data_IF_611789376652
#
_entry.id   IF_611789376652
#
_cell.length_a   1.000
_cell.length_b   1.000
_cell.length_c   1.000
_cell.angle_alpha   90.00
_cell.angle_beta   90.00
_cell.angle_gamma   90.00
#
_symmetry.space_group_name_H-M   'P 1'
#
loop_
_entity.id
_entity.type
_entity.pdbx_description
1 polymer ?
#
# COMPACT_ATOMS: atom_id res chain seq x y z
N UNK A 1 -7.45 -35.39 78.82
CA UNK A 1 -6.17 -35.78 77.81
C UNK A 1 -6.69 -34.80 76.87
N UNK A 2 -5.62 -34.28 75.98
CA UNK A 2 -5.74 -33.46 74.80
C UNK A 2 -5.45 -34.01 73.77
N UNK A 3 -6.39 -34.70 72.83
CA UNK A 3 -5.65 -34.55 71.81
C UNK A 3 -4.41 -33.88 70.56
N UNK A 4 -3.24 -34.31 70.66
CA UNK A 4 -2.30 -33.63 69.44
C UNK A 4 -2.58 -33.53 68.28
N UNK A 5 -3.49 -32.67 67.42
CA UNK A 5 -3.37 -32.89 65.81
C UNK A 5 -2.22 -32.51 65.80
N UNK A 6 -1.38 -33.11 64.93
CA UNK A 6 0.46 -32.83 64.14
C UNK A 6 -0.36 -32.53 62.42
N UNK A 7 -0.42 -31.64 62.37
CA UNK A 7 -0.76 -30.85 60.49
C UNK A 7 0.92 -31.29 60.13
N UNK A 8 0.68 -32.13 59.27
CA UNK A 8 1.62 -32.74 58.22
C UNK A 8 1.22 -31.34 57.08
N UNK A 9 2.43 -30.38 57.19
CA UNK A 9 2.68 -29.21 56.11
C UNK A 9 3.48 -29.84 54.90
N UNK A 10 2.39 -30.29 53.47
CA UNK A 10 3.16 -30.67 52.32
C UNK A 10 3.82 -29.85 51.62
N UNK A 11 4.71 -29.87 51.45
CA UNK A 11 6.02 -28.94 50.67
C UNK A 11 5.81 -28.90 49.56
N UNK A 12 4.67 -28.29 48.67
CA UNK A 12 4.89 -28.72 47.19
C UNK A 12 6.40 -27.91 46.51
N UNK A 13 7.58 -29.02 46.35
CA UNK A 13 8.27 -28.22 45.42
C UNK A 13 7.67 -27.82 43.98
N UNK A 14 7.87 -26.79 44.15
CA UNK A 14 7.84 -26.01 42.42
C UNK A 14 8.71 -26.19 41.90
N UNK A 15 8.71 -27.59 40.84
CA UNK A 15 10.05 -27.62 39.90
C UNK A 15 9.95 -27.03 38.65
N UNK A 16 10.78 -25.69 39.38
CA UNK A 16 11.21 -24.85 38.08
C UNK A 16 11.89 -25.77 36.76
N UNK A 17 9.94 -25.45 35.84
CA UNK A 17 10.26 -26.13 34.30
C UNK A 17 11.81 -25.53 33.72
N UNK A 18 12.44 -26.40 33.25
CA UNK A 18 13.76 -25.75 32.32
C UNK A 18 13.16 -24.76 31.58
N UNK A 19 13.34 -23.56 31.38
CA UNK A 19 13.88 -22.56 30.38
C UNK A 19 14.14 -23.09 29.15
N UNK A 20 12.97 -22.64 28.45
CA UNK A 20 13.18 -23.45 26.84
C UNK A 20 14.52 -22.64 26.31
N UNK A 21 15.25 -23.89 25.23
CA UNK A 21 16.43 -22.73 24.92
C UNK A 21 16.43 -22.05 24.08
N UNK A 22 17.07 -20.94 24.33
CA UNK A 22 17.21 -19.30 23.47
C UNK A 22 17.33 -19.90 22.14
N UNK A 23 17.04 -19.68 21.06
CA UNK A 23 16.47 -20.14 19.80
C UNK A 23 17.12 -18.54 19.02
N UNK A 24 18.17 -18.33 18.26
CA UNK A 24 18.52 -17.39 17.45
C UNK A 24 17.02 -17.25 16.51
N UNK A 25 16.76 -16.35 15.89
CA UNK A 25 15.69 -15.76 15.19
C UNK A 25 15.90 -14.49 13.95
N UNK A 26 15.00 -13.97 13.69
CA UNK A 26 14.98 -12.97 12.94
C UNK A 26 15.10 -11.67 13.38
N UNK A 27 15.40 -10.38 13.25
CA UNK A 27 15.15 -9.09 13.47
C UNK A 27 13.54 -8.56 13.24
N UNK A 28 12.54 -7.90 13.72
CA UNK A 28 11.03 -7.78 13.21
C UNK A 28 11.18 -6.22 13.31
N UNK A 29 10.83 -5.51 12.50
CA UNK A 29 10.70 -3.75 12.76
C UNK A 29 9.83 -3.38 11.49
N UNK A 30 8.81 -2.53 12.21
CA UNK A 30 7.84 -1.81 11.06
C UNK A 30 8.30 0.09 11.47
N UNK A 31 9.01 -0.01 10.06
CA UNK A 31 9.90 1.14 10.24
C UNK A 31 8.86 2.74 9.82
N UNK A 32 7.56 2.33 9.47
CA UNK A 32 6.52 3.66 9.60
C UNK A 32 5.20 2.87 10.39
N UNK A 33 4.92 3.77 11.42
CA UNK A 33 3.40 3.61 11.78
C UNK A 33 2.19 3.80 11.10
N UNK A 34 1.74 2.24 10.63
CA UNK A 34 0.38 2.46 9.98
C UNK A 34 -0.82 3.83 10.74
N UNK A 35 -1.28 4.05 9.32
CA UNK A 35 -2.25 4.89 9.71
C UNK A 35 -3.82 4.23 9.48
N UNK A 36 -4.77 4.41 10.07
CA UNK A 36 -6.40 3.74 10.33
C UNK A 36 -6.86 4.74 9.14
N UNK A 37 -7.55 4.17 8.04
CA UNK A 37 -7.89 4.55 6.69
C UNK A 37 -9.52 3.77 6.81
N UNK A 38 -10.92 4.53 6.01
CA UNK A 38 -11.72 3.53 5.44
C UNK A 38 -11.97 2.87 4.05
N UNK A 39 -12.09 1.69 4.41
CA UNK A 39 -12.44 0.82 2.86
C UNK A 39 -13.50 0.18 3.27
N UNK A 40 -14.68 0.09 2.12
CA UNK A 40 -15.59 -0.82 2.40
C UNK A 40 -16.12 -1.47 3.37
N UNK A 41 -16.79 -0.18 4.48
CA UNK A 41 -16.87 -0.18 5.91
C UNK A 41 -16.01 -0.44 6.44
N UNK A 42 -14.88 -0.66 6.34
CA UNK A 42 -13.86 -1.58 7.36
C UNK A 42 -13.10 -0.33 8.26
N UNK A 43 -12.05 -0.55 8.69
CA UNK A 43 -10.70 0.34 8.93
C UNK A 43 -9.80 -0.47 8.40
N UNK A 44 -9.12 -0.27 7.76
CA UNK A 44 -7.83 -0.52 7.23
C UNK A 44 -6.37 -0.32 8.03
N UNK A 45 -5.57 -0.76 7.87
CA UNK A 45 -3.90 -0.66 7.78
C UNK A 45 -2.97 -1.25 7.19
N UNK A 46 -2.36 -0.27 6.60
CA UNK A 46 -0.94 -0.89 5.26
C UNK A 46 -0.03 -0.01 5.64
N UNK A 47 0.89 -1.12 5.62
CA UNK A 47 2.16 -0.98 6.17
C UNK A 47 3.13 -1.77 6.35
N UNK A 48 4.58 -2.00 6.45
CA UNK A 48 5.65 -3.23 6.21
C UNK A 48 6.21 -3.36 6.85
N UNK A 49 6.62 -4.98 7.00
CA UNK A 49 6.88 -5.13 8.41
C UNK A 49 8.51 -5.69 7.59
N UNK A 50 9.32 -5.55 8.35
CA UNK A 50 11.00 -5.49 7.83
C UNK A 50 11.09 -6.61 8.76
N UNK A 51 11.81 -7.87 7.66
CA UNK A 51 12.27 -9.20 8.55
C UNK A 51 13.89 -9.54 7.88
N UNK A 52 14.83 -9.14 9.00
CA UNK A 52 16.19 -9.18 8.62
C UNK A 52 16.59 -10.31 9.06
N UNK A 53 17.68 -11.16 8.35
CA UNK A 53 17.93 -12.74 8.90
C UNK A 53 19.73 -12.46 9.25
N UNK A 54 19.91 -11.96 10.96
CA UNK A 54 21.35 -11.99 11.31
C UNK A 54 21.60 -13.49 11.96
N UNK A 55 21.52 -14.62 11.44
CA UNK A 55 21.80 -16.01 11.69
C UNK A 55 22.68 -15.41 10.57
N UNK A 56 23.63 -16.93 10.62
CA UNK A 56 25.03 -17.22 9.58
C UNK A 56 23.99 -18.28 8.42
N UNK A 57 23.09 -18.72 8.75
CA UNK A 57 21.86 -19.79 8.02
C UNK A 57 20.91 -19.12 7.29
N UNK A 58 20.38 -19.76 6.01
CA UNK A 58 19.19 -19.46 5.33
C UNK A 58 18.30 -19.20 6.36
N UNK A 59 16.86 -18.60 6.57
CA UNK A 59 15.84 -18.72 6.99
C UNK A 59 14.71 -18.67 5.76
N UNK A 60 13.67 -19.63 5.62
CA UNK A 60 12.33 -19.36 5.34
C UNK A 60 11.08 -19.01 5.99
N UNK A 61 10.92 -18.45 5.26
CA UNK A 61 9.31 -17.75 6.22
C UNK A 61 8.44 -18.34 5.78
N UNK A 62 7.13 -19.13 6.43
CA UNK A 62 6.16 -19.76 6.25
C UNK A 62 4.87 -19.30 6.81
N UNK A 63 4.65 -18.52 7.78
CA UNK A 63 3.69 -17.80 8.08
C UNK A 63 4.00 -16.49 8.50
N UNK A 64 3.21 -15.82 8.33
CA UNK A 64 3.18 -14.27 9.29
C UNK A 64 1.41 -14.13 9.91
N UNK A 65 1.64 -13.72 11.11
CA UNK A 65 0.25 -13.98 11.81
C UNK A 65 0.49 -12.08 11.97
N UNK A 66 -0.48 -11.16 12.38
CA UNK A 66 -0.54 -9.73 12.71
C UNK A 66 -1.58 -9.79 14.09
N UNK A 67 -1.34 -9.81 15.04
CA UNK A 67 -1.89 -9.62 16.35
C UNK A 67 -2.34 -8.25 16.91
N UNK A 68 -3.36 -8.20 17.39
CA UNK A 68 -4.05 -6.99 18.11
C UNK A 68 -2.97 -6.72 19.90
N UNK A 69 -3.31 -5.93 20.38
CA UNK A 69 -3.09 -5.55 21.66
C UNK A 69 -3.15 -6.63 22.84
N UNK A 70 -4.60 -7.52 22.49
CA UNK A 70 -4.62 -8.34 23.64
C UNK A 70 -3.91 -10.13 22.93
N UNK A 71 -3.17 -9.82 21.76
CA UNK A 71 -3.03 -11.33 21.46
C UNK A 71 -3.58 -12.02 20.64
N UNK A 72 -4.44 -11.53 19.51
CA UNK A 72 -5.72 -11.71 18.89
C UNK A 72 -5.38 -11.71 17.60
N UNK A 73 -5.25 -12.80 16.78
CA UNK A 73 -4.87 -13.05 15.53
C UNK A 73 -5.82 -12.39 14.65
N UNK A 74 -5.33 -10.91 13.69
CA UNK A 74 -6.84 -10.24 13.57
C UNK A 74 -6.29 -10.47 11.93
N UNK A 75 -5.04 -10.76 11.80
CA UNK A 75 -4.80 -11.03 9.96
C UNK A 75 -3.67 -12.35 9.77
N UNK A 76 -3.28 -12.92 8.73
CA UNK A 76 -2.33 -14.30 8.87
C UNK A 76 -2.78 -14.25 7.09
N UNK A 77 -1.25 -14.56 7.17
CA UNK A 77 -0.98 -15.18 5.64
C UNK A 77 0.24 -16.14 5.67
N UNK A 78 0.31 -16.79 4.49
CA UNK A 78 0.98 -18.25 4.34
C UNK A 78 1.02 -18.43 3.01
N UNK A 79 1.80 -19.39 2.61
CA UNK A 79 2.03 -19.90 1.32
C UNK A 79 2.02 -18.99 0.53
N UNK A 80 1.28 -19.26 -0.77
CA UNK A 80 1.20 -18.07 -1.68
C UNK A 80 1.06 -16.62 -1.43
N UNK A 81 -0.25 -16.86 -1.03
CA UNK A 81 -0.84 -15.40 -0.43
C UNK A 81 0.40 -14.64 0.75
N UNK A 82 1.29 -14.83 1.62
CA UNK A 82 2.68 -14.41 2.09
C UNK A 82 3.67 -14.31 1.15
N UNK A 83 3.64 -14.74 -0.14
CA UNK A 83 4.65 -15.44 -1.07
C UNK A 83 4.53 -14.03 -1.78
N UNK A 84 3.62 -13.37 -2.25
CA UNK A 84 3.10 -12.62 -3.27
C UNK A 84 3.34 -11.09 -2.37
N UNK A 85 3.37 -11.49 -1.29
CA UNK A 85 3.48 -9.88 -0.38
C UNK A 85 4.96 -9.64 0.21
N UNK A 86 5.61 -10.38 -0.61
CA UNK A 86 7.56 -10.09 0.03
C UNK A 86 8.19 -9.42 -1.05
N UNK A 87 8.40 -8.60 -0.55
CA UNK A 87 9.46 -7.71 -1.34
C UNK A 87 10.49 -7.43 -0.89
N UNK A 88 11.54 -8.02 -1.93
CA UNK A 88 13.49 -8.47 -1.62
C UNK A 88 13.87 -7.06 -2.19
N UNK A 89 14.92 -6.91 -1.25
CA UNK A 89 15.62 -5.34 -1.66
C UNK A 89 16.51 -5.65 -2.34
N UNK A 90 16.81 -5.16 -3.59
CA UNK A 90 18.24 -5.47 -4.46
C UNK A 90 17.77 -6.93 -4.78
N UNK A 91 16.66 -7.09 -5.30
CA UNK A 91 16.44 -8.49 -6.13
C UNK A 91 15.59 -8.14 -6.85
N UNK A 92 15.07 -8.76 -7.90
CA UNK A 92 13.96 -8.91 -9.01
C UNK A 92 12.81 -8.91 -8.64
N UNK A 93 11.52 -8.08 -8.80
CA UNK A 93 9.88 -8.21 -8.24
C UNK A 93 9.72 -9.62 -8.81
N UNK A 94 10.06 -10.71 -9.51
CA UNK A 94 9.95 -11.58 -10.14
C UNK A 94 10.79 -12.92 -8.94
N UNK A 95 11.76 -12.67 -8.51
CA UNK A 95 12.31 -13.38 -7.42
C UNK A 95 11.79 -14.84 -7.18
N UNK A 96 12.23 -15.76 -7.85
CA UNK A 96 11.16 -17.39 -7.53
C UNK A 96 11.09 -17.37 -5.72
N UNK A 97 12.07 -17.63 -5.04
CA UNK A 97 11.83 -17.82 -3.75
C UNK A 97 12.19 -16.59 -2.73
N UNK A 98 10.90 -15.36 -3.17
CA UNK A 98 10.98 -13.97 -1.86
C UNK A 98 11.00 -14.68 -0.22
N UNK A 99 10.55 -16.05 -0.18
CA UNK A 99 10.27 -16.46 1.06
C UNK A 99 11.61 -16.55 1.75
N UNK A 100 12.78 -17.03 1.21
CA UNK A 100 14.06 -17.73 1.54
C UNK A 100 14.77 -16.03 1.83
N UNK A 101 15.12 -16.22 2.92
CA UNK A 101 16.50 -15.24 3.52
C UNK A 101 17.90 -15.66 3.58
N UNK A 102 18.51 -15.02 3.05
CA UNK A 102 19.85 -15.62 3.22
C UNK A 102 20.66 -14.44 4.17
N UNK A 103 22.25 -15.30 5.01
CA UNK A 103 22.53 -14.34 6.42
C UNK A 103 22.79 -12.96 5.68
N UNK A 104 22.69 -12.18 6.46
CA UNK A 104 22.28 -10.83 6.26
C UNK A 104 21.29 -9.82 5.51
N UNK A 105 20.95 -10.51 4.85
CA UNK A 105 19.34 -10.23 3.67
C UNK A 105 18.67 -9.99 4.71
N UNK A 106 17.64 -8.97 4.14
CA UNK A 106 16.28 -8.66 4.32
C UNK A 106 15.29 -8.97 3.45
N UNK A 107 13.95 -9.49 3.87
CA UNK A 107 12.56 -9.35 3.34
C UNK A 107 11.53 -8.70 4.07
N UNK A 108 10.86 -7.38 3.25
CA UNK A 108 9.54 -7.05 3.34
C UNK A 108 8.45 -7.20 3.49
N UNK A 109 7.69 -7.60 3.83
CA UNK A 109 6.54 -8.33 4.02
C UNK A 109 5.07 -7.00 4.15
N UNK A 110 4.29 -6.38 2.66
CA UNK A 110 3.47 -5.84 2.54
C UNK A 110 2.26 -6.09 3.06
N UNK A 111 1.88 -5.68 3.94
CA UNK A 111 0.62 -5.86 5.47
C UNK A 111 -0.33 -4.98 4.42
N UNK A 112 -1.78 -5.13 4.47
CA UNK A 112 -2.88 -4.62 4.06
C UNK A 112 -3.74 -5.54 5.20
N UNK A 113 -4.08 -4.91 6.15
CA UNK A 113 -4.58 -5.55 7.24
C UNK A 113 -6.41 -4.59 7.07
N UNK A 114 -7.21 -5.63 7.32
CA UNK A 114 -8.68 -4.80 7.59
C UNK A 114 -9.05 -5.27 8.74
N UNK A 115 -9.16 -4.80 9.36
CA UNK A 115 -9.58 -4.80 11.15
C UNK A 115 -11.04 -5.72 10.94
N UNK A 116 -11.50 -6.21 12.01
CA UNK A 116 -12.46 -7.03 12.06
C UNK A 116 -13.48 -6.26 11.96
N UNK A 117 -15.17 -6.67 11.32
CA UNK A 117 -16.13 -6.27 11.53
C UNK A 117 -16.26 -5.06 12.89
N UNK A 118 -16.89 -3.98 12.33
CA UNK A 118 -17.04 -3.01 14.14
C UNK A 118 -15.85 -2.56 14.84
N UNK A 119 -14.74 -3.08 14.36
CA UNK A 119 -13.94 -2.99 15.41
C UNK A 119 -12.97 -1.46 14.34
N UNK A 120 -13.32 -0.34 15.61
CA UNK A 120 -12.77 1.47 14.57
C UNK A 120 -11.50 1.46 15.08
N UNK A 121 -10.72 0.68 15.99
CA UNK A 121 -9.22 1.08 16.03
C UNK A 121 -8.53 -0.64 17.09
N UNK A 122 -7.28 -0.92 16.67
CA UNK A 122 -6.54 -1.56 17.84
C UNK A 122 -5.22 -0.34 18.38
N UNK A 123 -5.32 -0.88 19.65
CA UNK A 123 -4.23 0.26 20.40
C UNK A 123 -2.90 -0.05 20.06
N UNK A 124 -2.30 -1.33 20.08
CA UNK A 124 -1.49 -1.69 19.21
C UNK A 124 -1.13 -2.98 18.00
N UNK A 125 0.00 -3.25 17.19
CA UNK A 125 0.05 -4.45 16.47
C UNK A 125 0.89 -5.31 16.59
N UNK A 126 1.48 -6.38 16.80
CA UNK A 126 2.48 -7.03 16.87
C UNK A 126 2.49 -8.07 15.94
N UNK A 127 3.95 -8.86 15.40
CA UNK A 127 3.77 -9.95 14.95
C UNK A 127 4.53 -11.29 15.18
N UNK A 128 3.69 -12.10 14.86
CA UNK A 128 3.56 -13.28 15.19
C UNK A 128 4.68 -14.27 13.80
N UNK A 129 5.87 -14.57 13.11
CA UNK A 129 6.21 -14.98 12.03
C UNK A 129 6.81 -16.53 12.37
N UNK A 130 6.53 -17.33 11.87
CA UNK A 130 6.83 -18.75 11.47
C UNK A 130 7.78 -18.56 10.68
N UNK A 131 8.86 -19.39 11.14
CA UNK A 131 9.86 -19.75 9.95
C UNK A 131 10.88 -21.12 10.26
N UNK A 132 11.35 -21.93 9.28
CA UNK A 132 12.20 -22.63 9.36
C UNK A 132 13.83 -22.19 8.80
N UNK A 133 14.33 -22.20 9.78
CA UNK A 133 15.78 -22.38 10.14
C UNK A 133 16.54 -23.58 9.53
N UNK A 134 17.08 -23.42 7.98
CA UNK A 134 17.69 -24.11 7.44
C UNK A 134 19.48 -24.42 7.68
N UNK A 135 19.49 -25.03 8.39
CA UNK A 135 21.23 -25.91 8.61
C UNK A 135 21.55 -26.84 7.64
N UNK A 136 22.91 -27.53 7.30
CA UNK A 136 23.21 -28.03 7.02
C UNK A 136 22.28 -29.91 7.17
N UNK A 137 22.76 -29.45 8.15
CA UNK A 137 22.14 -31.05 8.85
C UNK A 137 20.59 -31.10 9.60
N UNK A 138 20.03 -30.27 9.51
CA UNK A 138 18.41 -30.24 9.86
C UNK A 138 17.84 -28.74 9.89
N UNK A 139 16.83 -28.65 9.76
CA UNK A 139 15.73 -27.53 9.42
C UNK A 139 15.19 -27.89 11.13
N UNK A 140 14.94 -26.26 11.40
CA UNK A 140 14.53 -25.79 12.77
C UNK A 140 13.28 -25.21 12.23
N UNK A 141 11.92 -25.81 12.91
CA UNK A 141 11.15 -24.41 12.74
C UNK A 141 10.84 -24.00 13.98
N UNK A 142 10.62 -22.59 14.27
CA UNK A 142 10.87 -21.78 15.05
C UNK A 142 10.00 -20.82 14.79
N UNK A 143 9.76 -19.72 15.66
CA UNK A 143 8.95 -18.39 15.81
C UNK A 143 9.98 -16.85 16.51
N UNK A 144 9.35 -15.92 15.87
CA UNK A 144 9.84 -14.80 16.21
C UNK A 144 8.93 -13.66 16.56
N UNK A 145 8.44 -13.24 17.14
CA UNK A 145 7.60 -12.41 18.07
C UNK A 145 7.69 -11.18 18.22
N UNK A 146 7.62 -9.94 17.10
CA UNK A 146 8.44 -9.00 17.22
C UNK A 146 7.71 -7.60 16.33
N UNK A 147 8.17 -6.45 15.99
CA UNK A 147 7.70 -5.81 15.64
C UNK A 147 6.32 -4.97 15.87
N UNK A 148 6.56 -4.90 16.82
CA UNK A 148 5.06 -3.94 17.91
C UNK A 148 4.99 -2.85 17.43
N UNK A 149 4.31 -2.30 17.19
CA UNK A 149 3.71 -1.00 16.98
C UNK A 149 2.37 -0.35 17.15
N UNK A 150 2.47 0.99 17.58
CA UNK A 150 0.54 1.68 17.75
C UNK A 150 0.50 2.20 16.48
N UNK A 151 -0.73 2.15 15.70
CA UNK A 151 -1.56 2.52 14.43
C UNK A 151 -1.85 3.80 15.35
N UNK A 152 -1.80 5.06 14.19
CA UNK A 152 -2.46 6.17 13.99
C UNK A 152 -3.34 6.05 13.38
N UNK A 153 -4.76 6.43 14.05
CA UNK A 153 -5.83 6.95 14.16
C UNK A 153 -6.41 8.41 14.05
N UNK A 154 -4.91 9.18 13.45
CA UNK A 154 -5.58 10.43 13.20
C UNK A 154 -6.62 10.89 11.74
N UNK A 155 -7.48 11.89 11.77
CA UNK A 155 -8.52 12.12 10.71
C UNK A 155 -7.49 11.82 9.06
N UNK A 156 -7.70 10.94 8.57
CA UNK A 156 -7.14 11.09 7.53
C UNK A 156 -7.63 12.25 6.47
N UNK A 157 -7.10 13.23 5.86
CA UNK A 157 -7.80 13.72 4.22
C UNK A 157 -8.60 13.35 3.65
N UNK A 158 -9.63 13.96 3.57
CA UNK A 158 -11.09 13.69 2.62
C UNK A 158 -11.01 14.79 1.66
N UNK A 159 -10.69 14.00 0.66
CA UNK A 159 -10.16 14.57 -0.67
C UNK A 159 -11.50 14.93 -1.77
N UNK A 160 -11.61 15.66 -2.80
CA UNK A 160 -12.55 15.21 -3.62
C UNK A 160 -12.27 14.80 -4.85
N UNK A 161 -13.00 14.54 -5.70
CA UNK A 161 -12.86 13.49 -7.09
C UNK A 161 -11.13 14.36 -7.75
N UNK A 162 -10.56 13.82 -8.25
CA UNK A 162 -9.88 14.36 -9.10
C UNK A 162 -9.97 14.28 -10.24
N UNK A 163 -11.17 13.75 -10.92
CA UNK A 163 -11.90 13.42 -12.00
C UNK A 163 -13.26 13.64 -12.34
N UNK A 164 -13.69 14.12 -13.50
CA UNK A 164 -15.77 13.76 -13.41
C UNK A 164 -16.09 13.05 -13.93
N UNK A 165 -17.17 12.24 -13.41
CA UNK A 165 -17.89 10.95 -13.92
C UNK A 165 -17.16 9.97 -14.03
N UNK A 166 -17.01 9.37 -15.24
CA UNK A 166 -16.45 8.01 -15.60
C UNK A 166 -17.34 7.35 -16.39
N UNK A 167 -17.42 6.26 -16.49
CA UNK A 167 -17.00 4.84 -15.94
C UNK A 167 -15.00 5.17 -15.65
N UNK A 168 -14.75 5.21 -14.29
CA UNK A 168 -12.97 5.33 -13.84
C UNK A 168 -12.62 3.76 -12.88
N UNK A 169 -11.57 3.29 -13.62
CA UNK A 169 -11.26 2.43 -13.05
C UNK A 169 -10.25 2.68 -11.77
N UNK A 170 -10.56 2.24 -10.48
CA UNK A 170 -9.36 2.27 -9.22
C UNK A 170 -8.11 1.39 -9.52
N UNK A 171 -7.08 1.47 -10.48
CA UNK A 171 -5.93 0.42 -10.43
C UNK A 171 -4.56 0.80 -8.77
N UNK A 172 -4.75 -0.42 -7.97
CA UNK A 172 -4.09 -0.68 -7.66
C UNK A 172 -3.69 -1.76 -6.96
N UNK A 173 -2.59 -2.67 -6.39
CA UNK A 173 -2.75 -3.82 -6.08
C UNK A 173 -1.92 -4.01 -4.89
N UNK A 174 -2.30 -4.16 -3.71
CA UNK A 174 -1.45 -4.10 -2.21
C UNK A 174 -0.49 -5.27 -1.96
N UNK A 175 -0.31 -5.85 -3.68
CA UNK A 175 0.39 -7.05 -3.93
C UNK A 175 1.10 -7.26 -4.55
N UNK A 176 0.78 -6.25 -5.71
CA UNK A 176 1.37 -6.01 -7.27
C UNK A 176 3.35 -5.69 -7.32
N UNK A 177 3.85 -6.60 -7.31
CA UNK A 177 5.07 -6.63 -7.37
C UNK A 177 6.06 -5.48 -8.05
N UNK A 178 6.44 -4.75 -8.24
CA UNK A 178 6.77 -3.53 -8.95
C UNK A 178 5.95 -2.46 -9.08
N UNK A 179 4.50 -2.68 -8.27
CA UNK A 179 3.58 -1.72 -8.26
C UNK A 179 3.66 -0.38 -7.02
N UNK A 180 3.43 0.27 -7.21
CA UNK A 180 3.52 1.58 -6.56
C UNK A 180 3.97 1.30 -5.30
N UNK A 181 3.12 0.05 -4.23
CA UNK A 181 3.64 0.09 -3.10
C UNK A 181 4.78 -0.65 -2.39
N UNK A 182 5.46 -1.19 -3.59
CA UNK A 182 6.37 -1.71 -3.56
C UNK A 182 7.53 -1.18 -4.26
N UNK A 183 7.69 0.10 -4.64
CA UNK A 183 8.49 0.98 -5.41
C UNK A 183 9.41 1.82 -4.20
N UNK A 184 10.26 1.53 -3.80
CA UNK A 184 11.62 1.71 -2.60
C UNK A 184 12.10 2.79 -3.11
N UNK A 185 12.21 3.86 -2.80
CA UNK A 185 13.31 5.17 -3.48
C UNK A 185 13.91 5.18 -2.03
N UNK A 186 15.28 4.79 -2.39
CA UNK A 186 15.93 5.34 -1.67
C UNK A 186 17.31 6.81 -1.76
N UNK A 187 16.45 7.86 -1.60
CA UNK A 187 17.36 9.27 -1.80
C UNK A 187 17.70 9.81 -0.12
N UNK A 188 18.97 10.52 -0.38
CA UNK A 188 19.34 10.93 0.92
C UNK A 188 19.57 10.15 1.86
N UNK A 189 19.91 8.93 2.10
CA UNK A 189 20.08 8.05 3.02
C UNK A 189 19.03 7.15 3.63
N UNK A 190 17.48 7.40 3.10
CA UNK A 190 16.24 6.88 3.48
C UNK A 190 15.38 6.76 2.83
N UNK A 191 15.32 5.13 3.00
CA UNK A 191 14.41 4.19 2.28
C UNK A 191 12.52 5.02 2.50
N UNK A 192 12.22 5.27 1.15
CA UNK A 192 10.45 5.83 0.93
C UNK A 192 9.89 5.32 0.06
N UNK A 193 8.50 5.28 0.81
CA UNK A 193 7.44 4.38 -0.73
C UNK A 193 6.51 5.80 -0.64
N UNK A 194 6.82 6.67 -1.83
CA UNK A 194 5.57 7.75 -2.13
C UNK A 194 4.33 7.18 -2.63
N UNK A 195 4.80 6.46 -3.28
CA UNK A 195 3.32 5.69 -4.12
C UNK A 195 2.51 4.27 -2.94
N UNK A 196 3.19 4.38 -1.76
CA UNK A 196 2.21 3.46 -0.48
C UNK A 196 0.77 3.46 -0.98
N UNK A 197 -0.08 4.74 -1.14
CA UNK A 197 -1.29 4.70 -1.21
C UNK A 197 -2.07 5.26 -3.01
N UNK A 198 -1.13 5.51 -3.35
CA UNK A 198 -1.63 5.80 -4.95
C UNK A 198 -2.27 4.80 -5.64
N UNK A 199 -2.68 5.48 -6.45
CA UNK A 199 -4.48 4.90 -6.97
C UNK A 199 -4.08 5.70 -8.66
N UNK A 200 -3.93 4.48 -9.78
CA UNK A 200 -3.65 5.13 -10.87
C UNK A 200 -5.40 4.98 -12.03
N UNK A 201 -6.06 6.12 -12.51
CA UNK A 201 -7.78 6.06 -12.48
C UNK A 201 -7.27 6.37 -14.29
N UNK A 202 -8.18 5.24 -14.99
CA UNK A 202 -7.84 5.17 -16.07
C UNK A 202 -9.62 5.03 -16.76
N UNK A 203 -9.96 5.32 -17.85
CA UNK A 203 -11.29 5.19 -18.43
C UNK A 203 -11.32 3.90 -19.11
N UNK A 204 -12.44 3.30 -19.33
CA UNK A 204 -12.73 2.00 -19.97
C UNK A 204 -13.62 1.83 -20.71
N UNK A 205 -14.30 1.82 -22.16
CA UNK A 205 -15.04 1.16 -22.89
C UNK A 205 -15.80 0.50 -22.07
N UNK A 206 -17.06 0.54 -22.21
CA UNK A 206 -18.30 -0.84 -21.81
C UNK A 206 -17.80 -2.22 -22.39
N UNK A 207 -17.03 -1.98 -23.69
CA UNK A 207 -16.72 -3.65 -24.21
C UNK A 207 -15.34 -3.42 -24.68
N UNK A 208 -14.82 -4.75 -24.31
CA UNK A 208 -13.57 -5.14 -25.27
C UNK A 208 -12.13 -4.74 -24.33
N UNK A 209 -10.90 -5.37 -24.32
CA UNK A 209 -10.18 -5.24 -23.97
C UNK A 209 -9.17 -4.14 -24.01
N UNK A 210 -8.55 -3.60 -22.40
CA UNK A 210 -7.70 -2.50 -22.92
C UNK A 210 -7.22 -2.47 -24.15
N UNK A 211 -7.52 -1.28 -24.83
CA UNK A 211 -7.08 -0.94 -26.26
C UNK A 211 -5.65 -1.05 -26.12
N UNK A 212 -4.88 -1.54 -27.18
CA UNK A 212 -3.10 -2.03 -26.39
C UNK A 212 -2.74 -0.44 -27.19
N UNK A 213 -2.42 0.15 -26.14
CA UNK A 213 -1.56 0.80 -26.28
C UNK A 213 -1.85 2.78 -26.78
N UNK A 214 -2.47 3.30 -25.91
CA UNK A 214 -1.53 4.82 -26.25
C UNK A 214 -2.02 5.76 -27.41
N UNK A 215 -3.29 5.49 -27.44
CA UNK A 215 -3.92 6.52 -28.62
C UNK A 215 -4.63 7.55 -27.88
N UNK A 216 -4.49 8.64 -28.21
CA UNK A 216 -5.14 9.63 -28.06
C UNK A 216 -6.80 9.40 -27.91
N UNK A 217 -7.41 9.90 -26.76
CA UNK A 217 -8.73 9.53 -26.73
C UNK A 217 -8.88 7.74 -26.36
N UNK A 218 -8.13 7.51 -26.15
CA UNK A 218 -8.31 5.83 -25.00
C UNK A 218 -7.62 6.20 -23.82
N UNK A 219 -8.21 5.67 -22.43
CA UNK A 219 -8.31 5.49 -21.17
C UNK A 219 -8.22 6.65 -20.77
N UNK A 220 -9.35 7.88 -20.86
CA UNK A 220 -9.42 9.12 -20.61
C UNK A 220 -8.49 10.04 -20.99
N UNK A 221 -7.23 9.56 -21.66
CA UNK A 221 -6.19 10.96 -22.35
C UNK A 221 -7.21 12.40 -22.75
N UNK A 222 -6.68 12.93 -22.03
CA UNK A 222 -7.42 14.61 -22.60
C UNK A 222 -8.57 15.20 -20.96
N UNK A 223 -8.92 13.78 -20.37
CA UNK A 223 -9.88 14.20 -19.27
C UNK A 223 -9.46 15.29 -18.59
N UNK A 224 -10.20 15.94 -18.14
CA UNK A 224 -9.90 16.85 -17.03
C UNK A 224 -9.74 16.56 -15.62
N UNK A 225 -8.71 17.07 -15.27
CA UNK A 225 -8.06 16.82 -13.71
C UNK A 225 -7.96 17.87 -13.09
N UNK A 226 -8.93 17.44 -11.71
CA UNK A 226 -9.19 18.66 -11.14
C UNK A 226 -8.32 18.82 -9.82
N UNK A 227 -8.17 20.25 -8.79
CA UNK A 227 -7.68 20.01 -7.99
C UNK A 227 -8.91 19.83 -6.50
N UNK A 228 -8.28 18.53 -6.13
CA UNK A 228 -8.78 17.38 -4.75
C UNK A 228 -9.45 18.31 -3.68
N UNK A 229 -8.87 19.66 -3.67
CA UNK A 229 -8.86 20.28 -2.31
C UNK A 229 -8.82 21.97 -2.60
N UNK A 230 -9.01 22.90 -1.89
CA UNK A 230 -8.48 24.33 -1.59
C UNK A 230 -7.12 24.21 -1.15
N UNK A 231 -5.81 24.83 -2.15
CA UNK A 231 -4.48 24.71 -1.58
C UNK A 231 -3.65 25.61 -2.28
N UNK A 232 -2.67 25.18 -2.18
CA UNK A 232 -1.17 25.96 -2.99
C UNK A 232 -0.44 25.33 -4.09
N UNK A 233 -0.65 25.48 -5.11
CA UNK A 233 0.51 24.87 -6.08
C UNK A 233 2.07 25.05 -5.31
N UNK A 234 2.69 23.73 -5.48
CA UNK A 234 4.15 23.55 -4.70
C UNK A 234 4.79 23.23 -5.57
N UNK A 235 4.15 22.50 -7.01
CA UNK A 235 5.01 21.75 -7.78
C UNK A 235 4.41 22.10 -9.24
N UNK A 236 4.86 22.00 -10.12
CA UNK A 236 3.86 22.61 -11.67
C UNK A 236 5.25 22.17 -12.52
N UNK A 237 5.65 21.21 -13.02
CA UNK A 237 6.20 20.64 -14.03
C UNK A 237 5.53 20.48 -15.09
N UNK A 238 5.67 20.95 -16.53
CA UNK A 238 5.42 20.09 -18.27
C UNK A 238 6.58 20.38 -18.96
N UNK A 239 6.73 20.13 -19.99
CA UNK A 239 7.46 19.71 -20.92
C UNK A 239 7.69 18.18 -21.75
N UNK A 240 7.47 17.58 -20.42
CA UNK A 240 7.62 15.53 -20.57
C UNK A 240 6.42 15.43 -21.94
N UNK A 241 7.34 14.57 -23.20
CA UNK A 241 6.23 13.99 -24.10
C UNK A 241 5.44 12.83 -23.80
N UNK A 242 4.53 12.83 -23.77
CA UNK A 242 3.41 11.67 -23.87
C UNK A 242 4.05 10.53 -24.64
N UNK A 243 3.97 9.36 -24.22
CA UNK A 243 4.18 8.10 -24.40
C UNK A 243 5.61 8.27 -25.16
N UNK A 244 6.38 8.90 -23.86
CA UNK A 244 7.78 8.32 -24.25
C UNK A 244 8.88 7.06 -24.33
N UNK A 245 9.22 6.26 -25.34
CA UNK A 245 9.81 5.08 -25.39
C UNK A 245 11.09 4.90 -23.87
N UNK A 246 11.18 3.84 -23.25
CA UNK A 246 12.00 3.35 -22.54
C UNK A 246 13.18 3.59 -22.72
N UNK A 247 14.65 3.17 -22.30
CA UNK A 247 14.50 3.68 -20.80
C UNK A 247 13.91 5.53 -20.38
N UNK A 248 12.79 5.35 -19.26
CA UNK A 248 12.95 6.84 -19.21
C UNK A 248 13.49 7.19 -17.48
N UNK A 249 14.41 8.34 -17.75
CA UNK A 249 15.42 8.72 -16.50
C UNK A 249 14.41 8.93 -15.25
N UNK A 250 15.22 8.91 -13.89
CA UNK A 250 14.07 8.54 -12.93
C UNK A 250 13.48 9.75 -12.66
N UNK A 251 14.47 11.09 -12.87
CA UNK A 251 13.24 12.28 -12.97
C UNK A 251 12.61 12.92 -13.85
N UNK A 252 12.43 12.13 -14.32
CA UNK A 252 11.53 12.24 -15.51
C UNK A 252 9.98 10.99 -15.47
N UNK A 253 10.43 9.82 -14.35
CA UNK A 253 9.22 8.79 -14.19
C UNK A 253 7.74 9.65 -13.53
N UNK A 254 7.61 10.89 -12.97
CA UNK A 254 6.17 11.50 -12.89
C UNK A 254 5.82 11.87 -14.07
N UNK A 255 6.66 12.35 -15.26
CA UNK A 255 5.83 12.52 -16.06
C UNK A 255 5.71 14.33 -16.03
N UNK A 256 4.90 14.59 -16.59
CA UNK A 256 4.17 16.35 -16.31
C UNK A 256 3.18 16.07 -14.98
N UNK A 257 3.64 16.82 -13.84
CA UNK A 257 3.27 16.59 -12.71
C UNK A 257 3.02 17.98 -11.76
N UNK A 258 1.81 17.69 -11.20
CA UNK A 258 1.59 18.70 -9.93
C UNK A 258 1.54 18.40 -8.95
N UNK A 259 2.10 19.20 -8.01
CA UNK A 259 1.82 18.55 -6.65
C UNK A 259 1.04 20.04 -6.02
N UNK A 260 0.09 20.17 -4.85
CA UNK A 260 -0.82 20.75 -4.03
C UNK A 260 -0.38 20.67 -2.68
N UNK A 261 -0.25 21.57 -2.00
CA UNK A 261 -0.03 21.63 -0.83
C UNK A 261 -1.72 21.81 -0.07
N UNK A 262 -2.18 20.62 0.20
CA UNK A 262 -3.23 20.71 0.86
C UNK A 262 -3.40 21.37 2.38
N UNK A 263 -2.84 21.78 3.08
CA UNK A 263 -2.84 21.97 4.41
C UNK A 263 -2.38 20.64 5.24
N UNK A 264 -1.74 20.77 6.96
CA UNK A 264 -1.38 19.64 7.54
C UNK A 264 -0.50 18.88 7.31
N UNK A 265 0.91 19.49 6.61
CA UNK A 265 1.65 18.95 6.07
C UNK A 265 1.55 17.91 5.05
N UNK A 266 0.38 18.24 4.35
CA UNK A 266 -0.10 16.73 2.95
C UNK A 266 -0.39 17.81 1.75
N UNK A 267 0.54 17.03 0.35
CA UNK A 267 0.79 17.02 -0.59
C UNK A 267 0.18 16.23 -1.84
N UNK A 268 -1.08 17.09 -2.41
CA UNK A 268 -2.10 15.90 -3.56
C UNK A 268 -1.30 15.98 -4.76
N UNK A 269 -0.43 14.85 -5.22
CA UNK A 269 0.19 14.75 -6.51
C UNK A 269 -0.49 13.96 -7.39
N UNK A 270 -0.37 14.36 -8.70
CA UNK A 270 -0.81 14.79 -10.23
C UNK A 270 -0.21 14.16 -10.93
N UNK A 271 0.06 12.79 -11.71
CA UNK A 271 1.16 12.79 -12.27
C UNK A 271 1.10 12.27 -13.96
N UNK A 272 1.87 12.20 -14.97
CA UNK A 272 1.36 11.64 -15.66
C UNK A 272 0.55 12.58 -17.16
N UNK A 273 0.29 14.24 -16.50
CA UNK A 273 -0.10 14.53 -17.25
C UNK A 273 -0.39 14.98 -18.91
N UNK A 274 -0.83 15.12 -19.15
CA UNK A 274 -0.68 15.45 -20.89
C UNK A 274 0.28 16.48 -20.62
N UNK A 275 1.12 16.57 -22.23
CA UNK A 275 2.06 17.79 -22.31
C UNK A 275 0.86 19.03 -22.68
N UNK A 276 1.35 19.92 -22.23
CA UNK A 276 1.24 21.19 -22.49
C UNK A 276 -0.18 21.37 -22.20
N UNK A 277 -0.69 21.11 -21.19
CA UNK A 277 -2.40 20.95 -20.30
C UNK A 277 -2.29 21.46 -19.00
N UNK A 278 -0.61 21.64 -18.39
CA UNK A 278 -0.90 22.53 -17.22
C UNK A 278 -1.31 24.10 -17.41
N UNK A 279 -2.58 24.11 -16.24
CA UNK A 279 -2.76 25.64 -16.41
C UNK A 279 -2.76 26.32 -15.47
N UNK A 280 -1.44 25.85 -14.29
CA UNK A 280 -1.58 26.66 -13.00
C UNK A 280 0.25 26.16 -12.85
N UNK A 281 0.08 27.58 -11.94
CA UNK A 281 2.07 27.29 -11.80
C UNK A 281 2.70 27.08 -10.11
N UNK A 282 3.58 27.05 -9.77
CA UNK A 282 3.97 27.31 -8.37
C UNK A 282 4.03 28.53 -7.95
N UNK A 283 3.05 28.58 -6.37
CA UNK A 283 2.61 30.10 -6.58
C UNK A 283 0.91 30.30 -6.38
N UNK A 284 0.46 29.16 -6.97
CA UNK A 284 -0.98 29.63 -7.60
C UNK A 284 -2.26 29.28 -6.60
N UNK A 285 -2.91 29.79 -6.04
CA UNK A 285 -3.74 29.30 -5.12
C UNK A 285 -4.95 28.63 -6.40
N UNK A 286 -5.84 27.42 -5.75
CA UNK A 286 -6.44 26.67 -6.40
C UNK A 286 -7.58 26.38 -5.60
N UNK A 287 -8.75 26.47 -6.18
CA UNK A 287 -9.81 25.98 -5.33
C UNK A 287 -10.42 24.66 -5.58
N UNK A 288 -10.87 24.46 -4.82
CA UNK A 288 -11.34 22.47 -4.76
C UNK A 288 -12.53 22.47 -6.05
N UNK A 289 -11.86 21.41 -7.12
CA UNK A 289 -12.84 20.84 -8.48
C UNK A 289 -12.66 22.02 -9.24
N UNK A 290 -11.35 23.17 -9.37
CA UNK A 290 -10.42 23.65 -10.08
C UNK A 290 -9.98 22.89 -10.94
N UNK A 291 -10.22 22.88 -12.69
CA UNK A 291 -9.46 22.63 -13.84
C UNK A 291 -7.97 22.76 -13.59
N UNK A 292 -7.32 22.03 -13.41
CA UNK A 292 -5.38 22.25 -13.35
C UNK A 292 -4.93 21.77 -14.05
N UNK A 293 -5.23 20.70 -15.11
CA UNK A 293 -4.62 19.84 -15.88
C UNK A 293 -5.17 18.71 -16.63
N UNK A 294 -4.89 18.22 -17.70
CA UNK A 294 -5.56 17.03 -18.29
C UNK A 294 -4.81 15.71 -18.45
N UNK A 295 -5.47 14.72 -17.91
CA UNK A 295 -5.50 13.37 -18.05
C UNK A 295 -4.21 13.38 -19.29
N UNK A 296 -3.16 12.61 -18.81
CA UNK A 296 -2.32 12.49 -20.40
C UNK A 296 -1.44 10.97 -20.26
N UNK A 297 -0.19 10.82 -20.70
CA UNK A 297 0.51 9.85 -21.08
C UNK A 297 2.01 9.53 -20.65
N UNK A 298 2.51 10.95 -20.05
CA UNK A 298 3.74 11.34 -20.15
C UNK A 298 4.71 10.42 -19.06
N UNK A 299 6.19 10.37 -19.23
CA UNK A 299 6.95 9.68 -17.92
C UNK A 299 6.87 7.87 -18.04
N UNK A 300 6.82 7.37 -17.18
CA UNK A 300 6.86 5.98 -16.92
C UNK A 300 5.10 5.91 -16.99
N UNK A 301 4.89 5.72 -17.79
CA UNK A 301 3.60 5.24 -18.16
C UNK A 301 3.19 4.29 -18.36
N UNK A 302 3.22 2.71 -17.54
CA UNK A 302 3.12 1.57 -18.65
C UNK A 302 1.69 0.58 -18.97
N UNK A 303 0.92 1.31 -18.06
CA UNK A 303 -0.51 1.38 -19.25
C UNK A 303 -0.94 2.19 -19.88
N UNK A 304 -0.42 2.76 -20.31
CA UNK A 304 -1.07 4.11 -21.33
C UNK A 304 -1.42 4.97 -20.53
N UNK A 305 -2.65 5.75 -21.20
CA UNK A 305 -2.97 7.53 -20.50
C UNK A 305 -3.74 6.47 -19.24
N UNK A 306 -3.43 7.49 -18.00
CA UNK A 306 -3.84 7.46 -16.86
C UNK A 306 -3.40 8.68 -15.85
N UNK A 307 -4.61 8.77 -14.63
CA UNK A 307 -3.96 9.76 -14.01
C UNK A 307 -3.21 8.65 -12.65
N UNK A 308 -1.99 8.95 -12.36
CA UNK A 308 -1.63 8.47 -11.14
C UNK A 308 -1.80 9.87 -9.90
N UNK A 309 -2.52 9.16 -9.17
CA UNK A 309 -2.79 9.77 -7.87
C UNK A 309 -2.27 9.67 -6.41
N UNK A 310 -1.99 10.41 -5.64
CA UNK A 310 -1.34 10.01 -4.95
C UNK A 310 -1.17 11.27 -3.37
N UNK A 311 -1.28 11.16 -2.27
CA UNK A 311 -1.14 11.92 -1.15
C UNK A 311 0.36 11.49 -0.69
N UNK A 312 1.15 12.33 -0.15
CA UNK A 312 2.43 11.97 0.33
C UNK A 312 2.44 13.49 1.82
N UNK A 313 3.62 13.10 2.52
CA UNK A 313 3.61 13.89 3.75
C UNK A 313 5.00 15.17 3.17
N UNK A 314 5.61 15.17 1.87
CA UNK A 314 6.05 16.63 1.20
C UNK A 314 6.12 16.63 -0.24
N UNK A 315 6.34 17.84 -0.50
CA UNK A 315 6.29 18.33 -2.02
C UNK A 315 7.56 17.88 -2.47
N UNK A 316 7.41 16.36 -2.63
CA UNK A 316 8.64 15.99 -3.51
C UNK A 316 8.42 14.60 -3.98
N UNK A 317 8.55 14.08 -5.14
CA UNK A 317 8.41 13.08 -6.30
C UNK A 317 8.36 11.57 -5.54
N UNK A 318 9.76 11.21 -5.51
CA UNK A 318 10.03 9.95 -4.92
C UNK A 318 10.78 10.38 -3.10
N UNK A 319 10.69 11.81 -2.56
CA UNK A 319 11.83 11.83 -1.45
C UNK A 319 10.40 12.11 -0.56
N UNK A 320 9.15 11.15 -0.80
CA UNK A 320 8.13 11.90 0.46
C UNK A 320 7.46 10.01 0.90
N UNK A 321 6.76 10.25 1.96
CA UNK A 321 6.08 9.16 2.17
C UNK A 321 5.20 9.41 1.76
N UNK A 322 4.31 8.10 1.05
CA UNK A 322 3.08 7.97 0.62
C UNK A 322 2.07 8.41 1.74
N UNK A 323 1.01 8.73 2.11
CA UNK A 323 0.02 8.80 2.83
C UNK A 323 -1.35 9.03 2.78
N UNK A 324 -2.14 8.24 3.39
CA UNK A 324 -3.43 7.36 3.46
C UNK A 324 -4.48 8.41 3.17
N UNK A 325 -5.48 8.47 2.30
CA UNK A 325 -6.94 9.63 1.83
C UNK A 325 -7.35 9.49 1.85
N UNK A 326 -8.96 9.30 1.79
CA UNK A 326 -10.23 9.45 1.65
C UNK A 326 -10.90 10.06 0.22
N UNK A 327 -12.03 9.83 -0.15
CA UNK A 327 -12.86 10.62 -0.99
C UNK A 327 -13.59 10.75 -0.39
N UNK A 328 -14.56 12.00 -0.07
CA UNK A 328 -15.52 12.42 0.19
C UNK A 328 -16.68 11.86 -0.69
N UNK A 329 -17.29 10.96 -1.94
CA UNK A 329 -17.69 10.71 -2.69
C UNK A 329 -17.34 10.08 -3.44
N UNK A 330 -18.04 8.79 -3.91
CA UNK A 330 -17.95 7.82 -4.78
C UNK A 330 -18.87 7.30 -5.31
N UNK A 331 -19.16 6.70 -6.51
CA UNK A 331 -19.97 5.75 -6.44
C UNK A 331 -20.05 4.28 -7.10
N UNK A 332 -20.08 2.91 -6.64
CA UNK A 332 -19.35 1.80 -7.46
C UNK A 332 -20.46 1.53 -8.23
N UNK A 333 -19.65 0.94 -9.26
CA UNK A 333 -20.65 0.61 -10.26
C UNK A 333 -20.32 -0.76 -10.75
N UNK A 334 -19.37 -1.47 -10.45
CA UNK A 334 -18.56 -2.41 -11.05
C UNK A 334 -17.34 -2.69 -10.49
N UNK A 335 -16.37 -3.92 -10.86
CA UNK A 335 -15.14 -5.02 -10.12
C UNK A 335 -15.12 -5.66 -11.45
N UNK A 336 -13.73 -5.57 -11.86
CA UNK A 336 -12.83 -6.83 -12.26
C UNK A 336 -12.32 -7.77 -11.27
N UNK A 337 -12.94 -8.95 -11.25
CA UNK A 337 -12.59 -10.20 -10.90
C UNK A 337 -11.16 -10.27 -9.81
N UNK A 338 -9.78 -9.72 -11.20
CA UNK A 338 -8.83 -9.03 -10.54
C UNK A 338 -8.26 -8.28 -11.54
N UNK A 339 -6.75 -7.86 -11.00
CA UNK A 339 -5.95 -7.45 -12.15
C UNK A 339 -5.28 -7.96 -13.27
N UNK A 340 -5.25 -9.22 -12.74
CA UNK A 340 -5.04 -10.33 -14.48
C UNK A 340 -6.28 -10.14 -14.79
N UNK A 341 -7.55 -10.35 -14.61
CA UNK A 341 -8.46 -9.85 -15.61
C UNK A 341 -9.06 -8.92 -16.25
N UNK A 342 -8.63 -7.40 -15.40
CA UNK A 342 -8.21 -6.62 -16.58
C UNK A 342 -7.46 -6.46 -17.55
N UNK A 343 -6.54 -6.73 -17.19
CA UNK A 343 -5.19 -6.91 -18.05
C UNK A 343 -5.25 -8.21 -19.53
N UNK A 344 -6.04 -9.13 -19.04
CA UNK A 344 -6.37 -10.21 -19.96
C UNK A 344 -7.59 -9.15 -20.88
N UNK A 345 -8.39 -8.42 -20.59
CA UNK A 345 -8.91 -7.79 -21.44
C UNK A 345 -10.85 -8.33 -21.40
N UNK A 346 -10.51 -8.98 -19.89
CA UNK A 346 -12.30 -9.31 -19.58
C UNK A 346 -13.38 -8.50 -18.91
N UNK A 347 -14.24 -8.53 -19.45
CA UNK A 347 -15.66 -7.65 -18.55
C UNK A 347 -15.35 -7.36 -17.08
N UNK A 348 -15.53 -6.58 -17.16
CA UNK A 348 -16.19 -5.95 -15.28
C UNK A 348 -17.56 -6.51 -15.27
N UNK A 349 -17.09 -6.67 -13.93
CA UNK A 349 -18.57 -7.83 -13.19
C UNK A 349 -19.43 -6.32 -12.49
N UNK A 350 -20.71 -5.91 -13.29
CA UNK A 350 -21.64 -4.91 -12.34
C UNK A 350 -22.42 -5.45 -11.47
N UNK A 351 -22.18 -4.23 -10.37
CA UNK A 351 -22.29 -4.43 -8.89
C UNK A 351 -24.42 -4.53 -9.44
N UNK A 352 -24.66 -5.30 -8.73
CA UNK A 352 -26.29 -5.44 -8.86
C UNK A 352 -27.08 -4.17 -8.61
N UNK A 353 -26.59 -3.30 -7.59
CA UNK A 353 -26.91 -1.51 -7.72
C UNK A 353 -26.16 -0.95 -7.67
N UNK A 354 -25.90 0.20 -8.31
CA UNK A 354 -24.99 1.59 -7.74
C UNK A 354 -25.09 1.79 -6.27
N UNK A 355 -24.08 1.61 -5.68
CA UNK A 355 -23.40 2.39 -4.42
C UNK A 355 -22.50 3.38 -3.98
N UNK A 356 -23.28 4.14 -3.54
CA UNK A 356 -22.93 5.46 -3.05
C UNK A 356 -21.79 5.27 -1.88
N UNK A 357 -20.64 5.35 -2.02
CA UNK A 357 -19.58 5.83 -1.12
C UNK A 357 -19.07 6.78 -0.49
N UNK A 358 -18.98 7.17 0.77
CA UNK A 358 -18.79 8.69 1.78
C UNK A 358 -17.38 7.90 2.24
N UNK A 359 -16.58 9.03 2.53
CA UNK A 359 -15.35 9.23 3.50
C UNK A 359 -14.42 7.93 3.25
N UNK A 360 -14.24 7.13 2.41
CA UNK A 360 -14.12 5.90 2.30
C UNK A 360 -12.95 5.69 0.88
N UNK A 361 -11.98 5.05 0.66
CA UNK A 361 -10.81 4.50 -0.23
C UNK A 361 -11.30 3.69 -1.27
N UNK A 362 -11.62 4.02 -2.72
CA UNK A 362 -12.24 2.93 -3.69
C UNK A 362 -11.43 1.36 -3.31
N UNK A 363 -12.02 0.39 -3.46
CA UNK A 363 -11.59 -1.23 -3.37
C UNK A 363 -10.03 -1.15 -4.80
N UNK A 364 -9.57 -2.06 -4.83
CA UNK A 364 -8.52 -2.12 -6.21
C UNK A 364 -9.18 -3.01 -7.13
N UNK A 365 -9.36 -2.32 -7.84
CA UNK A 365 -10.05 -2.81 -9.81
C UNK A 365 -11.63 -2.57 -9.59
N UNK A 366 -11.84 -1.60 -8.97
CA UNK A 366 -13.29 -0.94 -8.67
C UNK A 366 -13.32 -0.03 -9.99
N UNK A 367 -14.87 -0.38 -10.40
CA UNK A 367 -15.27 0.50 -11.65
C UNK A 367 -16.35 1.96 -10.47
N UNK A 368 -15.62 2.81 -10.63
CA UNK A 368 -16.39 3.78 -9.98
C UNK A 368 -16.72 5.50 -11.30
N UNK A 369 -17.19 6.26 -10.68
CA UNK A 369 -18.44 7.16 -10.91
C UNK A 369 -17.56 8.44 -9.89
N UNK A 370 -17.52 9.36 -10.29
CA UNK A 370 -17.34 10.75 -9.40
C UNK A 370 -18.69 11.24 -9.62
N UNK A 371 -18.30 12.65 -8.87
CA UNK A 371 -19.36 12.94 -8.69
C UNK A 371 -19.40 14.43 -10.01
#
# INVERSE_FOLDING_TARGET
>A
MPQILTAVAALAMLLAQPAAPLIQSVDLAVPVAPIGFRQSGRMHLAYELHITNFLRTEVSLAAVSVQDGDGRVIAQYQDTWLRRRITRPGLPNDHATPHLIAPGMRAIVNLWVALPPGTAFVASVSHDVELDVIRPAETIRTRAIGGAVNPAYQPVPELDAPLRGGPWIAIYDPMLKGGHRTAIYTLDGRARIPGRFAIDFISFPQSGALPAVRAPGSNGFGAEVLAVADGTITIAVDGVADAMPPPIPLEQASGNHIAIDVGDGRFAFYEHLQLGSIGVKAGDRVTRGQVIARLGSSGSSSIGPHLHFHLSDASATLAAEGAPFVFRQFTTVGRFASLGALTSGEDWLPSGSAEVRRNERPEPVTVIHFP
#
